data_IF_962149938215
#
_entry.id   IF_962149938215
#
_cell.length_a   1.000
_cell.length_b   1.000
_cell.length_c   1.000
_cell.angle_alpha   90.00
_cell.angle_beta   90.00
_cell.angle_gamma   90.00
#
_symmetry.space_group_name_H-M   'P 1'
#
loop_
_entity.id
_entity.type
_entity.pdbx_description
1 polymer ?
#
# COMPACT_ATOMS: atom_id res chain seq x y z
N UNK A 1 12.67 2.30 5.43
CA UNK A 1 12.10 2.32 3.62
C UNK A 1 11.60 0.44 4.04
N UNK A 2 10.70 0.25 3.31
CA UNK A 2 10.23 -1.36 3.08
C UNK A 2 9.67 -1.61 1.60
N UNK A 3 10.34 -2.72 1.20
CA UNK A 3 9.91 -3.00 0.15
C UNK A 3 8.76 -4.48 0.47
N UNK A 4 8.30 -4.35 -0.69
CA UNK A 4 6.53 -5.18 -0.85
C UNK A 4 6.74 -5.92 -2.10
N UNK A 5 6.22 -7.50 -2.00
CA UNK A 5 6.03 -8.04 -2.69
C UNK A 5 4.39 -7.98 -3.52
N UNK A 6 4.13 -7.54 -4.76
CA UNK A 6 2.97 -6.81 -5.30
C UNK A 6 2.18 -8.57 -5.17
N UNK A 7 2.63 -9.46 -5.76
CA UNK A 7 1.85 -10.34 -6.16
C UNK A 7 1.13 -11.27 -4.56
N UNK A 8 2.08 -10.41 -3.25
CA UNK A 8 1.18 -10.74 -1.90
C UNK A 8 0.36 -9.79 -1.56
N UNK A 9 0.09 -8.75 -2.21
CA UNK A 9 -1.12 -8.11 -1.54
C UNK A 9 -2.59 -8.41 -1.83
N UNK A 10 -3.04 -8.59 -0.90
CA UNK A 10 -4.29 -8.85 -1.15
C UNK A 10 -5.17 -7.46 -1.20
N UNK A 11 -5.25 -6.95 -0.43
CA UNK A 11 -6.14 -5.77 -0.39
C UNK A 11 -5.68 -4.52 -0.07
N UNK A 12 -6.03 -3.40 -0.62
CA UNK A 12 -5.40 -2.00 -0.63
C UNK A 12 -6.45 -1.12 0.08
N UNK A 13 -6.26 -0.39 1.47
CA UNK A 13 -7.54 0.68 1.55
C UNK A 13 -6.78 1.26 1.77
N UNK A 14 -7.64 2.63 1.10
CA UNK A 14 -6.89 4.12 1.34
C UNK A 14 -7.76 4.36 2.31
N UNK A 15 -7.14 5.56 3.07
CA UNK A 15 -7.28 6.53 4.13
C UNK A 15 -7.26 7.81 3.81
N UNK A 16 -8.34 8.68 4.73
CA UNK A 16 -8.71 10.12 4.05
C UNK A 16 -7.20 10.73 4.56
N UNK A 17 -6.33 10.18 5.29
CA UNK A 17 -4.90 11.10 6.04
C UNK A 17 -3.91 10.61 4.27
N UNK A 18 -4.05 10.37 2.99
CA UNK A 18 -2.90 9.67 1.82
C UNK A 18 -2.10 8.93 2.21
N UNK A 19 -2.85 8.06 3.34
CA UNK A 19 -1.99 7.11 3.27
C UNK A 19 -2.79 5.71 2.79
N UNK A 20 -2.13 4.46 2.26
CA UNK A 20 -2.54 3.21 1.73
C UNK A 20 -2.11 2.24 3.28
N UNK A 21 -3.25 1.22 3.78
CA UNK A 21 -2.80 0.48 4.57
C UNK A 21 -2.82 -0.87 3.51
N UNK A 22 -1.97 -1.40 3.54
CA UNK A 22 -1.79 -2.79 2.60
C UNK A 22 -1.90 -3.91 3.60
N UNK A 23 -2.96 -4.76 3.15
CA UNK A 23 -3.30 -6.44 3.69
C UNK A 23 -2.31 -7.42 3.14
N UNK A 24 -1.15 -7.95 3.63
CA UNK A 24 -0.55 -8.96 2.88
C UNK A 24 -1.31 -10.44 3.11
N UNK A 25 -0.49 -11.16 1.93
CA UNK A 25 -1.22 -12.24 1.80
C UNK A 25 -1.30 -13.46 2.97
N UNK A 26 0.00 -12.77 4.05
CA UNK A 26 0.24 -13.49 5.44
C UNK A 26 -0.20 -13.02 6.51
N UNK A 27 -1.48 -11.86 6.34
CA UNK A 27 -2.07 -11.75 7.26
C UNK A 27 -1.51 -9.70 7.79
N UNK A 28 -0.31 -9.75 7.53
CA UNK A 28 0.42 -8.90 7.76
C UNK A 28 -0.07 -7.52 7.53
N UNK A 29 0.01 -6.49 7.84
CA UNK A 29 -0.58 -4.68 7.44
C UNK A 29 1.24 -4.07 7.05
N UNK A 30 1.04 -3.28 6.13
CA UNK A 30 1.68 -2.12 5.98
C UNK A 30 1.45 -0.88 5.43
N UNK A 31 1.65 -0.30 6.24
CA UNK A 31 0.92 1.67 5.99
C UNK A 31 2.06 2.27 4.84
N UNK A 32 1.46 2.53 3.67
CA UNK A 32 2.17 3.75 2.80
C UNK A 32 2.43 4.83 3.18
N UNK A 33 2.92 5.35 3.20
CA UNK A 33 3.10 7.23 3.88
C UNK A 33 3.01 7.85 2.58
N UNK A 34 2.75 9.12 3.31
CA UNK A 34 2.65 10.29 1.96
C UNK A 34 3.37 10.40 1.31
N UNK A 35 4.95 9.87 1.57
CA UNK A 35 6.27 10.32 0.72
C UNK A 35 6.28 9.37 -0.62
N UNK A 36 5.58 8.47 -0.46
CA UNK A 36 5.38 7.13 -1.87
C UNK A 36 3.94 6.91 -1.88
N UNK A 37 3.02 7.98 -1.29
CA UNK A 37 1.48 8.27 -1.76
C UNK A 37 1.05 8.00 -3.62
N UNK A 38 1.64 9.12 -4.14
CA UNK A 38 2.06 9.47 -5.19
C UNK A 38 2.02 8.74 -6.33
N UNK A 39 3.33 8.05 -5.95
CA UNK A 39 3.90 6.63 -6.79
C UNK A 39 3.89 5.38 -6.52
N UNK A 40 2.59 5.39 -5.21
CA UNK A 40 2.15 3.84 -5.18
C UNK A 40 0.69 3.75 -5.64
N UNK A 41 0.10 5.12 -5.94
CA UNK A 41 -1.64 5.72 -6.17
C UNK A 41 -1.02 4.82 -8.25
N UNK A 42 -0.13 5.97 -8.84
CA UNK A 42 0.14 6.06 -9.98
C UNK A 42 0.62 4.06 -10.88
N UNK A 43 1.17 3.56 -9.67
CA UNK A 43 1.64 2.20 -10.14
C UNK A 43 0.62 0.91 -10.00
N UNK A 44 -0.34 1.54 -9.07
CA UNK A 44 -1.84 0.58 -9.10
C UNK A 44 -2.94 1.14 -10.03
N UNK A 45 -2.60 2.65 -9.87
CA UNK A 45 -3.95 2.50 -10.83
C UNK A 45 -5.21 3.07 -10.07
N UNK A 46 -5.01 3.53 -9.19
CA UNK A 46 -5.97 3.83 -8.50
C UNK A 46 -6.10 5.38 -7.85
#
# INVERSE_FOLDING_TARGET
SVVIARNKVKRITPTLSSKFILTMANGKTVDVTRTYYYIFKEYFGI
#
